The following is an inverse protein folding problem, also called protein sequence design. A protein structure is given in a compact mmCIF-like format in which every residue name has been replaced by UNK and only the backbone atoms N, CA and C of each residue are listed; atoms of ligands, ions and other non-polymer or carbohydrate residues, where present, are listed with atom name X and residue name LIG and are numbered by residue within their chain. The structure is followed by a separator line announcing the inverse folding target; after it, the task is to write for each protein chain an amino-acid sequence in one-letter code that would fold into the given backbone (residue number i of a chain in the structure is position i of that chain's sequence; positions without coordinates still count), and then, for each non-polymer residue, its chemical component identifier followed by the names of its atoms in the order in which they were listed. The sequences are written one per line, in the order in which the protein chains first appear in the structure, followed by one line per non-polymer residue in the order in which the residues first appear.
data_IF_137356735741
#
_entry.id   IF_137356735741
#
_cell.length_a   1.000
_cell.length_b   1.000
_cell.length_c   1.000
_cell.angle_alpha   90.00
_cell.angle_beta   90.00
_cell.angle_gamma   90.00
#
_symmetry.space_group_name_H-M   'P 1'
#
loop_
_entity.id
_entity.type
_entity.pdbx_description
1 polymer ?
2 water ?
#
# COMPACT_ATOMS: atom_id res chain seq x y z
N UNK A 4 2.88 6.66 -23.29
CA UNK A 4 3.83 6.74 -22.14
C UNK A 4 3.09 7.04 -20.83
N UNK A 5 3.06 6.06 -19.92
CA UNK A 5 2.21 6.11 -18.74
C UNK A 5 2.88 6.80 -17.55
N UNK A 6 2.08 7.48 -16.72
CA UNK A 6 2.56 7.97 -15.43
C UNK A 6 2.64 6.83 -14.42
N UNK A 7 3.70 6.82 -13.62
CA UNK A 7 3.93 5.73 -12.68
C UNK A 7 4.56 6.20 -11.38
N UNK A 8 4.38 5.39 -10.34
CA UNK A 8 5.00 5.66 -9.02
C UNK A 8 5.25 4.34 -8.33
N UNK A 9 6.50 4.06 -7.95
CA UNK A 9 6.85 2.87 -7.21
C UNK A 9 7.51 3.35 -5.92
N UNK A 10 6.96 2.88 -4.81
CA UNK A 10 7.30 3.31 -3.46
C UNK A 10 7.76 2.13 -2.62
N UNK A 11 8.71 2.41 -1.74
CA UNK A 11 9.23 1.41 -0.82
C UNK A 11 9.28 1.98 0.60
N UNK A 12 9.47 1.15 1.62
CA UNK A 12 9.45 1.66 2.98
C UNK A 12 10.64 2.54 3.38
N UNK A 13 10.35 3.50 4.25
CA UNK A 13 11.38 4.23 4.97
C UNK A 13 11.42 3.74 6.43
N UNK A 14 10.24 3.52 7.00
CA UNK A 14 10.10 2.92 8.33
C UNK A 14 8.66 2.46 8.55
N UNK A 15 8.47 1.68 9.59
CA UNK A 15 7.19 1.11 9.91
C UNK A 15 6.70 1.75 11.21
N UNK A 16 5.53 2.40 11.16
CA UNK A 16 4.92 3.02 12.35
C UNK A 16 3.74 2.20 12.86
N UNK A 17 3.70 1.99 14.17
CA UNK A 17 2.62 1.24 14.80
C UNK A 17 1.32 2.04 14.75
N UNK A 22 -4.37 -2.22 17.08
CA UNK A 22 -5.26 -2.19 15.92
C UNK A 22 -4.59 -1.90 14.57
N UNK A 23 -3.56 -1.04 14.51
CA UNK A 23 -3.01 -0.66 13.18
C UNK A 23 -1.49 -0.42 13.06
N UNK A 24 -0.93 -0.91 11.95
CA UNK A 24 0.41 -0.58 11.50
C UNK A 24 0.37 -0.02 10.08
N UNK A 25 1.18 1.00 9.83
CA UNK A 25 1.30 1.57 8.50
C UNK A 25 2.79 1.68 8.14
N UNK A 26 3.04 2.09 6.91
CA UNK A 26 4.37 2.22 6.37
C UNK A 26 4.56 3.66 5.92
N UNK A 27 5.67 4.26 6.32
CA UNK A 27 6.10 5.52 5.73
C UNK A 27 6.78 5.20 4.39
N UNK A 28 6.30 5.81 3.31
CA UNK A 28 6.73 5.47 1.94
C UNK A 28 7.69 6.53 1.35
N UNK A 29 8.62 6.09 0.50
CA UNK A 29 9.51 6.96 -0.24
C UNK A 29 9.49 6.50 -1.70
N UNK A 30 9.44 7.43 -2.65
CA UNK A 30 9.51 7.06 -4.07
C UNK A 30 10.88 6.62 -4.51
N UNK A 31 10.93 5.53 -5.28
CA UNK A 31 12.16 5.16 -5.98
C UNK A 31 12.05 5.25 -7.51
N UNK A 32 10.83 5.34 -8.03
CA UNK A 32 10.57 5.53 -9.46
C UNK A 32 9.36 6.40 -9.64
N UNK A 33 9.52 7.49 -10.38
CA UNK A 33 8.40 8.37 -10.66
C UNK A 33 8.46 8.90 -12.07
N UNK A 34 7.35 8.78 -12.77
CA UNK A 34 7.10 9.45 -14.01
C UNK A 34 5.75 10.14 -13.96
N UNK A 35 5.71 11.39 -14.44
CA UNK A 35 4.50 12.18 -14.43
C UNK A 35 4.34 12.77 -13.06
N UNK A 36 3.23 13.46 -12.84
CA UNK A 36 3.11 14.19 -11.58
C UNK A 36 1.74 14.17 -10.89
N UNK A 37 0.93 13.20 -11.22
CA UNK A 37 -0.43 13.12 -10.71
C UNK A 37 -0.59 12.40 -9.38
N UNK A 38 0.53 11.91 -8.83
CA UNK A 38 0.53 11.19 -7.57
C UNK A 38 1.65 11.66 -6.65
N UNK A 39 1.39 11.71 -5.34
CA UNK A 39 2.45 12.10 -4.39
C UNK A 39 2.40 11.32 -3.08
N UNK A 40 3.49 10.63 -2.75
CA UNK A 40 3.66 10.07 -1.41
C UNK A 40 3.89 11.19 -0.39
N UNK A 41 3.08 11.18 0.67
CA UNK A 41 3.24 12.08 1.80
C UNK A 41 3.25 11.23 3.06
N UNK A 42 4.42 10.67 3.36
CA UNK A 42 4.63 9.89 4.57
C UNK A 42 3.94 8.55 4.48
N UNK A 43 2.87 8.36 5.25
CA UNK A 43 2.19 7.04 5.24
C UNK A 43 0.99 6.94 4.29
N UNK A 44 0.68 8.02 3.56
CA UNK A 44 -0.38 8.01 2.55
C UNK A 44 0.12 8.50 1.21
N UNK A 45 -0.69 8.29 0.18
CA UNK A 45 -0.41 8.78 -1.17
C UNK A 45 -1.58 9.67 -1.60
N UNK A 46 -1.27 10.88 -2.04
CA UNK A 46 -2.30 11.79 -2.51
C UNK A 46 -2.45 11.62 -4.00
N UNK A 47 -3.69 11.70 -4.48
CA UNK A 47 -3.98 11.64 -5.91
C UNK A 47 -4.36 13.04 -6.34
N UNK A 48 -3.60 13.59 -7.27
CA UNK A 48 -3.95 14.89 -7.82
C UNK A 48 -4.76 14.80 -9.12
N UNK A 49 -4.60 13.72 -9.86
CA UNK A 49 -5.18 13.59 -11.18
C UNK A 49 -6.23 12.50 -11.23
N UNK A 50 -7.46 12.88 -11.57
CA UNK A 50 -8.49 11.89 -11.74
C UNK A 50 -8.09 10.94 -12.85
N UNK A 51 -8.31 9.64 -12.65
CA UNK A 51 -8.04 8.66 -13.68
C UNK A 51 -8.24 7.24 -13.23
N UNK A 52 -7.95 6.30 -14.14
CA UNK A 52 -7.96 4.88 -13.85
C UNK A 52 -6.52 4.40 -13.65
N UNK A 53 -6.27 3.70 -12.55
CA UNK A 53 -4.93 3.29 -12.18
C UNK A 53 -4.90 1.85 -11.82
N UNK A 54 -3.85 1.18 -12.26
CA UNK A 54 -3.42 -0.07 -11.65
C UNK A 54 -2.70 0.27 -10.37
N UNK A 55 -3.15 -0.33 -9.26
CA UNK A 55 -2.58 -0.15 -7.95
C UNK A 55 -2.15 -1.52 -7.48
N UNK A 56 -0.90 -1.64 -7.05
CA UNK A 56 -0.39 -2.93 -6.55
C UNK A 56 0.28 -2.70 -5.21
N UNK A 57 0.23 -3.72 -4.36
CA UNK A 57 0.73 -3.66 -3.00
C UNK A 57 1.27 -5.02 -2.62
N UNK A 58 2.50 -5.04 -2.12
CA UNK A 58 3.04 -6.23 -1.48
C UNK A 58 3.53 -5.86 -0.11
N UNK A 59 3.25 -6.74 0.83
CA UNK A 59 3.85 -6.64 2.16
C UNK A 59 4.47 -7.97 2.52
N UNK A 60 5.69 -7.91 3.05
CA UNK A 60 6.41 -9.08 3.50
C UNK A 60 6.26 -9.23 5.02
N UNK A 61 5.62 -10.30 5.47
CA UNK A 61 5.34 -10.47 6.92
C UNK A 61 6.25 -11.50 7.57
N UNK A 62 6.64 -11.25 8.83
CA UNK A 62 7.48 -12.18 9.61
C UNK A 62 6.79 -12.70 10.88
N UNK A 63 5.53 -12.33 11.09
CA UNK A 63 4.78 -12.70 12.30
C UNK A 63 4.48 -14.18 12.40
N UNK A 64 4.61 -14.68 13.62
CA UNK A 64 4.26 -16.05 13.97
C UNK A 64 2.74 -16.14 14.19
N UNK A 65 2.17 -17.30 13.87
CA UNK A 65 0.76 -17.67 14.16
C UNK A 65 -0.40 -17.07 13.38
N UNK A 66 -0.62 -15.77 13.52
CA UNK A 66 -1.92 -15.22 13.18
C UNK A 66 -2.02 -14.84 11.72
N UNK A 67 -3.26 -14.74 11.25
CA UNK A 67 -3.53 -14.30 9.89
C UNK A 67 -3.07 -12.86 9.74
N UNK A 68 -2.29 -12.60 8.69
CA UNK A 68 -1.78 -11.28 8.38
C UNK A 68 -2.29 -10.83 7.02
N UNK A 69 -2.33 -9.53 6.81
CA UNK A 69 -2.72 -9.00 5.53
C UNK A 69 -2.86 -7.49 5.55
N UNK A 70 -2.78 -6.92 4.39
CA UNK A 70 -2.85 -5.47 4.25
C UNK A 70 -4.14 -5.09 3.57
N UNK A 71 -4.62 -3.89 3.87
CA UNK A 71 -5.82 -3.35 3.31
C UNK A 71 -5.52 -2.02 2.64
N UNK A 72 -5.88 -1.90 1.36
CA UNK A 72 -5.65 -0.69 0.57
C UNK A 72 -6.97 0.01 0.30
N UNK A 73 -7.07 1.28 0.70
CA UNK A 73 -8.31 2.05 0.68
C UNK A 73 -8.12 3.44 0.09
N UNK A 74 -9.22 4.00 -0.37
CA UNK A 74 -9.27 5.37 -0.83
C UNK A 74 -10.24 6.19 0.03
N UNK A 75 -9.82 7.40 0.38
CA UNK A 75 -10.73 8.30 1.07
C UNK A 75 -10.77 9.58 0.25
N UNK A 76 -11.95 9.99 -0.19
CA UNK A 76 -12.08 11.19 -1.00
C UNK A 76 -13.12 12.15 -0.48
N UNK A 77 -13.71 12.90 -1.40
CA UNK A 77 -14.76 13.82 -1.07
C UNK A 77 -15.85 13.12 -0.24
N UNK A 78 -15.66 13.13 1.08
CA UNK A 78 -16.66 12.64 2.03
C UNK A 78 -16.85 11.16 2.34
N UNK A 79 -16.25 10.25 1.57
CA UNK A 79 -16.45 8.82 1.82
C UNK A 79 -15.13 8.02 1.85
N UNK A 80 -15.21 6.85 2.48
CA UNK A 80 -14.07 5.97 2.66
C UNK A 80 -14.45 4.61 2.06
N UNK A 81 -13.53 4.03 1.30
CA UNK A 81 -13.82 2.83 0.50
C UNK A 81 -12.63 1.90 0.50
N UNK A 82 -12.81 0.63 0.86
CA UNK A 82 -11.73 -0.33 0.65
C UNK A 82 -11.64 -0.63 -0.84
N UNK A 83 -10.42 -0.67 -1.37
CA UNK A 83 -10.21 -1.04 -2.76
C UNK A 83 -9.93 -2.54 -2.88
N UNK A 84 -8.92 -3.01 -2.18
CA UNK A 84 -8.66 -4.43 -2.11
C UNK A 84 -7.88 -4.79 -0.87
N UNK A 85 -7.85 -6.07 -0.55
CA UNK A 85 -7.04 -6.57 0.57
C UNK A 85 -6.31 -7.88 0.17
N UNK A 86 -5.22 -8.15 0.85
CA UNK A 86 -4.48 -9.39 0.73
C UNK A 86 -4.54 -10.07 2.08
N UNK A 87 -4.73 -11.39 2.13
CA UNK A 87 -4.80 -12.11 3.41
C UNK A 87 -3.95 -13.38 3.38
N UNK A 88 -3.17 -13.66 4.44
CA UNK A 88 -2.29 -14.83 4.51
C UNK A 88 -2.25 -15.40 5.89
N UNK A 89 -2.57 -16.69 6.04
CA UNK A 89 -2.30 -17.39 7.29
C UNK A 89 -0.79 -17.60 7.44
N UNK A 90 -0.32 -17.50 8.68
CA UNK A 90 1.09 -17.64 9.00
C UNK A 90 1.29 -18.93 9.77
N UNK A 91 2.40 -19.64 9.52
CA UNK A 91 2.76 -20.82 10.31
C UNK A 91 2.92 -20.51 11.79
N UNK A 92 2.69 -21.52 12.63
CA UNK A 92 2.86 -21.36 14.07
C UNK A 92 4.34 -21.41 14.48
N UNK A 93 5.20 -21.98 13.63
CA UNK A 93 6.66 -22.03 13.85
C UNK A 93 7.21 -20.79 14.55
N UNK A 97 6.54 -18.90 9.21
CA UNK A 97 7.34 -17.79 9.70
C UNK A 97 7.43 -16.62 8.70
N UNK A 98 7.30 -16.92 7.41
CA UNK A 98 7.59 -15.93 6.39
C UNK A 98 6.61 -16.05 5.25
N UNK A 99 6.11 -14.91 4.81
CA UNK A 99 5.15 -14.87 3.70
C UNK A 99 4.97 -13.47 3.14
N UNK A 100 5.10 -13.33 1.81
CA UNK A 100 4.72 -12.11 1.14
C UNK A 100 3.24 -12.21 0.78
N UNK A 101 2.56 -11.08 0.80
CA UNK A 101 1.17 -11.00 0.41
C UNK A 101 1.09 -9.94 -0.67
N UNK A 102 0.79 -10.36 -1.89
CA UNK A 102 0.66 -9.42 -3.02
C UNK A 102 -0.80 -9.36 -3.48
N UNK A 103 -1.28 -8.15 -3.76
CA UNK A 103 -2.57 -7.97 -4.46
C UNK A 103 -2.53 -6.71 -5.27
N UNK A 104 -3.43 -6.62 -6.22
CA UNK A 104 -3.44 -5.48 -7.14
C UNK A 104 -4.77 -5.45 -7.89
N UNK A 105 -5.15 -4.28 -8.35
CA UNK A 105 -6.31 -4.13 -9.19
C UNK A 105 -6.42 -2.78 -9.83
N UNK A 106 -7.46 -2.61 -10.65
CA UNK A 106 -7.63 -1.39 -11.41
C UNK A 106 -8.80 -0.61 -10.87
N UNK A 107 -8.56 0.67 -10.55
CA UNK A 107 -9.54 1.50 -9.87
C UNK A 107 -9.57 2.92 -10.39
N UNK A 108 -10.76 3.50 -10.39
CA UNK A 108 -10.96 4.89 -10.74
C UNK A 108 -10.72 5.69 -9.47
N UNK A 109 -9.70 6.56 -9.54
CA UNK A 109 -9.31 7.42 -8.45
C UNK A 109 -9.62 8.84 -8.88
N UNK A 110 -10.02 9.65 -7.91
CA UNK A 110 -10.48 11.03 -8.13
C UNK A 110 -9.45 11.98 -7.50
N UNK A 111 -9.12 13.07 -8.17
CA UNK A 111 -8.19 14.03 -7.58
C UNK A 111 -8.68 14.46 -6.19
N UNK A 112 -7.74 14.64 -5.26
CA UNK A 112 -8.07 14.90 -3.87
C UNK A 112 -8.11 13.61 -3.04
N UNK A 113 -8.20 12.45 -3.70
CA UNK A 113 -8.22 11.16 -2.99
C UNK A 113 -6.95 10.97 -2.18
N UNK A 114 -7.09 10.29 -1.03
CA UNK A 114 -5.97 9.81 -0.21
C UNK A 114 -5.97 8.28 -0.23
N UNK A 115 -4.86 7.66 -0.64
CA UNK A 115 -4.68 6.21 -0.63
C UNK A 115 -3.93 5.77 0.63
N UNK A 116 -4.49 4.79 1.35
CA UNK A 116 -3.92 4.27 2.58
C UNK A 116 -3.57 2.79 2.42
N UNK A 117 -2.48 2.36 3.04
CA UNK A 117 -2.16 0.92 3.15
C UNK A 117 -2.02 0.63 4.62
N UNK A 118 -2.95 -0.15 5.18
CA UNK A 118 -2.97 -0.43 6.62
C UNK A 118 -2.91 -1.92 6.88
N UNK A 119 -2.15 -2.29 7.90
CA UNK A 119 -2.12 -3.64 8.45
C UNK A 119 -2.81 -3.62 9.81
N UNK A 120 -3.93 -4.32 9.96
CA UNK A 120 -4.75 -4.23 11.18
C UNK A 120 -4.24 -5.03 12.39
N UNK A 121 -2.96 -4.89 12.70
CA UNK A 121 -2.39 -5.42 13.94
C UNK A 121 -1.39 -4.43 14.49
N UNK A 122 -1.23 -4.46 15.80
CA UNK A 122 -0.33 -3.56 16.50
C UNK A 122 1.11 -4.00 16.25
N UNK A 123 1.99 -3.03 16.01
CA UNK A 123 3.42 -3.32 15.87
C UNK A 123 3.60 -4.60 15.06
N UNK A 124 3.02 -4.59 13.87
CA UNK A 124 3.11 -5.70 12.94
C UNK A 124 4.55 -5.87 12.49
N UNK A 125 5.03 -7.11 12.48
CA UNK A 125 6.40 -7.38 12.08
C UNK A 125 6.43 -7.41 10.55
N UNK A 126 6.64 -6.23 9.96
CA UNK A 126 6.71 -6.05 8.50
C UNK A 126 8.17 -5.83 8.12
N UNK A 127 8.57 -6.29 6.93
CA UNK A 127 9.94 -6.05 6.46
C UNK A 127 10.01 -4.66 5.83
N UNK A 128 11.09 -3.94 6.14
CA UNK A 128 11.42 -2.67 5.50
C UNK A 128 12.03 -2.88 4.12
N UNK A 129 12.34 -4.12 3.76
CA UNK A 129 13.10 -4.36 2.55
C UNK A 129 12.31 -3.87 1.37
N UNK A 130 12.93 -3.08 0.49
CA UNK A 130 12.24 -2.57 -0.71
C UNK A 130 11.88 -3.68 -1.70
N UNK A 131 12.57 -4.82 -1.59
CA UNK A 131 12.30 -5.98 -2.47
C UNK A 131 11.13 -6.80 -1.99
N UNK A 132 10.75 -6.65 -0.71
CA UNK A 132 9.65 -7.39 -0.12
C UNK A 132 8.35 -6.67 0.20
N UNK A 133 8.44 -5.38 0.50
CA UNK A 133 7.29 -4.54 0.83
C UNK A 133 7.36 -3.33 -0.10
N UNK A 134 6.32 -3.14 -0.90
CA UNK A 134 6.27 -2.05 -1.84
C UNK A 134 4.85 -1.73 -2.25
N UNK A 135 4.71 -0.58 -2.89
CA UNK A 135 3.42 -0.04 -3.27
C UNK A 135 3.59 0.72 -4.57
N UNK A 136 2.73 0.46 -5.53
CA UNK A 136 2.85 1.21 -6.76
C UNK A 136 1.59 1.45 -7.56
N UNK A 137 1.74 2.36 -8.53
CA UNK A 137 0.65 2.92 -9.33
C UNK A 137 1.05 3.04 -10.79
N UNK A 138 0.13 2.74 -11.72
CA UNK A 138 0.30 3.05 -13.12
C UNK A 138 -1.00 3.63 -13.65
N UNK A 139 -0.95 4.86 -14.12
CA UNK A 139 -2.09 5.46 -14.76
C UNK A 139 -2.33 4.80 -16.10
N UNK A 140 -3.58 4.37 -16.30
CA UNK A 140 -3.99 3.62 -17.49
C UNK A 140 -4.78 4.47 -18.47
#
# INVERSE_FOLDING_TARGET
GSKKHSVLHLVPVNITSKADSDVTEVMWQPVLRRGRGLEAQGDIVRVWDTGIYLLYSQVLFHDVTFTMGQVVSREGQGRRETLFRCIRSMPSDPDRAYNSCYSAGVFHLHQGDIITVKIPRANAKLSLSPHGTFLGFVKL
#
